data_IF_273527765006
#
_entry.id   IF_273527765006
#
_cell.length_a   1.000
_cell.length_b   1.000
_cell.length_c   1.000
_cell.angle_alpha   90.00
_cell.angle_beta   90.00
_cell.angle_gamma   90.00
#
_symmetry.space_group_name_H-M   'P 1'
#
loop_
_entity.id
_entity.type
_entity.pdbx_description
1 polymer ?
#
# COMPACT_ATOMS: atom_id res chain seq x y z
N UNK A 1 -29.73 9.48 -3.85
CA UNK A 1 -28.78 9.15 -2.43
C UNK A 1 -28.84 6.84 -2.97
N UNK A 2 -30.18 6.54 -2.93
CA UNK A 2 -30.07 4.95 -2.88
C UNK A 2 -29.50 4.80 -4.39
N UNK A 3 -30.18 5.01 -5.67
CA UNK A 3 -29.67 4.65 -6.95
C UNK A 3 -28.34 4.68 -7.30
N UNK A 4 -27.68 5.79 -6.94
CA UNK A 4 -26.30 6.29 -6.63
C UNK A 4 -25.47 4.82 -6.46
N UNK A 5 -26.07 4.68 -4.86
CA UNK A 5 -25.05 3.80 -4.34
C UNK A 5 -25.56 2.35 -4.96
N UNK A 6 -26.57 1.85 -5.29
CA UNK A 6 -27.11 0.80 -6.03
C UNK A 6 -25.82 0.68 -7.74
N UNK A 7 -25.84 1.59 -8.27
CA UNK A 7 -25.52 1.99 -9.43
C UNK A 7 -23.89 1.23 -9.41
N UNK A 8 -23.31 2.34 -8.21
CA UNK A 8 -22.03 1.97 -7.62
C UNK A 8 -21.90 0.43 -7.26
N UNK A 9 -22.08 0.02 -6.51
CA UNK A 9 -22.21 -1.68 -6.15
C UNK A 9 -22.10 -2.37 -7.35
N UNK A 10 -23.32 -2.03 -8.18
CA UNK A 10 -23.36 -2.54 -9.34
C UNK A 10 -22.43 -2.64 -10.41
N UNK A 11 -21.67 -1.82 -10.62
CA UNK A 11 -20.30 -1.56 -11.01
C UNK A 11 -18.81 -1.92 -10.51
N UNK A 12 -19.65 -2.31 -9.36
CA UNK A 12 -17.70 -3.20 -8.52
C UNK A 12 -17.62 -4.23 -9.05
N UNK A 13 -18.58 -4.84 -9.62
CA UNK A 13 -18.97 -6.39 -10.50
C UNK A 13 -18.21 -6.30 -11.52
N UNK A 14 -18.57 -5.55 -12.20
CA UNK A 14 -17.83 -5.67 -14.11
C UNK A 14 -16.56 -5.29 -13.90
N UNK A 15 -16.08 -4.06 -12.93
CA UNK A 15 -14.95 -3.74 -12.40
C UNK A 15 -13.80 -4.69 -11.88
N UNK A 16 -14.55 -5.70 -10.85
CA UNK A 16 -13.52 -6.70 -10.32
C UNK A 16 -13.43 -7.73 -11.44
N UNK A 17 -14.40 -8.36 -12.00
CA UNK A 17 -14.31 -8.94 -13.25
C UNK A 17 -13.09 -8.94 -14.23
N UNK A 18 -13.40 -7.38 -14.33
CA UNK A 18 -12.38 -7.56 -15.77
C UNK A 18 -10.81 -7.13 -15.36
N UNK A 19 -10.76 -6.59 -14.04
CA UNK A 19 -9.28 -6.97 -13.58
C UNK A 19 -8.73 -8.15 -13.51
N UNK A 20 -9.74 -9.24 -12.86
CA UNK A 20 -9.24 -10.25 -12.27
C UNK A 20 -9.08 -11.09 -13.58
N UNK A 21 -10.06 -10.96 -15.22
CA UNK A 21 -10.03 -11.46 -15.76
C UNK A 21 -8.39 -11.54 -16.95
N UNK A 22 -7.91 -9.71 -16.96
CA UNK A 22 -6.92 -9.35 -17.59
C UNK A 22 -5.88 -9.74 -16.55
N UNK A 23 -6.17 -10.06 -15.33
CA UNK A 23 -4.50 -10.62 -14.98
C UNK A 23 -4.17 -11.86 -15.11
N UNK A 24 -5.63 -13.14 -14.90
CA UNK A 24 -5.61 -14.25 -15.25
C UNK A 24 -5.20 -14.38 -16.37
N UNK A 25 -5.36 -13.13 -17.53
CA UNK A 25 -5.03 -14.24 -18.67
C UNK A 25 -3.14 -13.64 -18.68
N UNK A 26 -3.06 -12.33 -18.46
CA UNK A 26 -1.50 -12.29 -18.43
C UNK A 26 -0.72 -13.02 -18.03
N UNK A 27 -1.13 -13.52 -16.49
CA UNK A 27 -0.59 -14.60 -16.03
C UNK A 27 -0.49 -16.18 -16.96
N UNK A 28 -1.00 -16.30 -17.64
CA UNK A 28 -1.20 -17.65 -18.78
C UNK A 28 -0.21 -17.28 -19.47
N UNK A 29 0.60 -16.42 -20.22
CA UNK A 29 1.61 -16.24 -20.73
C UNK A 29 2.76 -15.54 -20.03
N UNK A 30 2.73 -15.14 -19.02
CA UNK A 30 3.93 -15.77 -18.06
C UNK A 30 4.94 -16.88 -17.73
N UNK A 31 6.16 -16.98 -18.45
CA UNK A 31 6.62 -18.59 -18.61
C UNK A 31 7.27 -18.82 -17.56
N UNK A 32 7.06 -19.67 -17.06
CA UNK A 32 7.32 -20.46 -15.42
C UNK A 32 6.34 -20.77 -14.75
N UNK A 33 6.14 -21.40 -13.82
CA UNK A 33 4.69 -21.75 -12.84
C UNK A 33 5.47 -22.89 -11.66
N UNK A 34 4.80 -23.00 -10.79
CA UNK A 34 5.06 -24.03 -9.39
C UNK A 34 5.23 -25.05 -9.75
N UNK A 35 5.08 -25.58 -11.33
CA UNK A 35 5.22 -26.81 -12.01
C UNK A 35 6.66 -26.92 -12.38
N UNK A 36 6.62 -25.90 -13.13
CA UNK A 36 8.14 -25.44 -13.45
C UNK A 36 9.24 -24.97 -12.67
N UNK A 37 9.06 -24.46 -12.08
CA UNK A 37 10.04 -24.12 -10.65
C UNK A 37 10.00 -25.86 -10.00
N UNK A 38 9.05 -26.56 -9.87
CA UNK A 38 9.12 -28.24 -8.87
C UNK A 38 10.47 -28.77 -10.00
N UNK A 39 9.87 -28.80 -11.11
CA UNK A 39 11.37 -29.15 -12.20
C UNK A 39 12.60 -28.73 -12.33
N UNK A 40 12.33 -27.40 -12.21
CA UNK A 40 14.02 -26.57 -11.86
C UNK A 40 14.62 -27.45 -10.70
N UNK A 41 13.92 -27.20 -9.66
CA UNK A 41 14.74 -27.83 -8.30
C UNK A 41 14.97 -29.10 -8.85
N UNK A 42 14.33 -30.27 -8.65
CA UNK A 42 14.38 -31.28 -8.72
C UNK A 42 15.42 -31.60 -9.77
N UNK A 43 15.88 -30.91 -10.80
CA UNK A 43 16.51 -31.06 -12.12
C UNK A 43 18.03 -30.17 -11.58
N UNK A 44 18.43 -29.01 -10.59
CA UNK A 44 19.21 -28.63 -9.31
C UNK A 44 19.83 -29.28 -8.28
N UNK A 45 18.60 -29.88 -7.82
CA UNK A 45 19.11 -31.33 -6.70
C UNK A 45 19.92 -32.32 -7.06
N UNK A 46 19.58 -32.86 -8.52
CA UNK A 46 20.04 -33.92 -9.25
C UNK A 46 21.60 -33.68 -9.49
N UNK A 47 21.84 -31.95 -9.82
CA UNK A 47 23.18 -31.59 -9.94
C UNK A 47 24.22 -31.21 -8.70
N UNK A 48 23.66 -31.05 -7.79
CA UNK A 48 24.55 -30.87 -6.81
C UNK A 48 25.38 -32.28 -5.66
N UNK A 49 24.98 -33.22 -6.32
CA UNK A 49 25.56 -34.12 -5.39
C UNK A 49 26.48 -35.43 -6.34
N UNK A 50 27.25 -34.42 -7.11
CA UNK A 50 27.87 -35.43 -8.31
C UNK A 50 29.72 -34.93 -8.35
N UNK A 51 29.96 -34.40 -7.17
CA UNK A 51 31.43 -34.12 -6.95
C UNK A 51 32.09 -34.39 -5.80
N UNK A 52 31.52 -35.57 -5.08
CA UNK A 52 32.70 -36.29 -4.15
C UNK A 52 32.62 -37.60 -4.04
N UNK A 53 33.92 -37.96 -4.37
CA UNK A 53 33.94 -39.64 -3.61
C UNK A 53 34.12 -41.06 -4.31
N UNK A 54 35.25 -41.34 -5.20
CA UNK A 54 35.28 -42.44 -5.45
C UNK A 54 34.48 -43.88 -4.35
N UNK A 55 33.79 -44.57 -4.43
CA UNK A 55 33.35 -45.97 -4.07
C UNK A 55 32.27 -46.45 -4.89
N UNK A 56 32.12 -47.29 -5.21
CA UNK A 56 31.12 -48.04 -5.93
C UNK A 56 29.83 -48.57 -5.07
N UNK A 57 28.29 -47.73 -5.44
CA UNK A 57 27.27 -48.47 -5.46
C UNK A 57 26.46 -47.05 -6.69
N UNK A 58 26.37 -47.61 -7.58
CA UNK A 58 25.40 -47.24 -8.58
C UNK A 58 24.05 -46.73 -7.56
N UNK A 59 23.75 -45.68 -7.33
CA UNK A 59 22.47 -45.33 -6.47
C UNK A 59 21.54 -44.97 -7.89
N UNK A 60 20.35 -45.58 -7.90
CA UNK A 60 19.76 -45.68 -9.12
C UNK A 60 18.71 -44.08 -8.39
N UNK A 61 19.40 -43.32 -8.87
CA UNK A 61 18.36 -41.95 -8.64
C UNK A 61 18.62 -41.26 -9.88
N UNK A 62 19.10 -41.32 -10.57
CA UNK A 62 19.55 -40.56 -11.91
C UNK A 62 17.92 -41.08 -13.18
N UNK A 63 17.08 -41.25 -12.42
CA UNK A 63 15.48 -41.24 -13.57
C UNK A 63 15.30 -39.94 -13.31
N UNK A 64 14.66 -39.52 -14.11
CA UNK A 64 14.27 -38.03 -14.15
C UNK A 64 12.95 -38.09 -13.90
N UNK A 65 12.37 -36.56 -13.40
CA UNK A 65 10.92 -36.36 -12.78
C UNK A 65 10.15 -37.28 -13.23
N UNK A 66 9.80 -38.42 -12.43
CA UNK A 66 8.36 -39.02 -12.37
C UNK A 66 7.23 -38.31 -12.99
N UNK A 67 7.07 -38.90 -14.07
CA UNK A 67 5.70 -38.35 -15.20
C UNK A 67 4.36 -38.04 -14.24
N UNK A 68 4.85 -39.18 -13.19
CA UNK A 68 3.25 -39.42 -12.75
C UNK A 68 3.04 -38.60 -11.35
N UNK A 69 4.28 -38.29 -10.86
CA UNK A 69 4.60 -37.19 -9.86
C UNK A 69 4.13 -35.51 -10.53
N UNK A 70 4.35 -35.38 -11.57
CA UNK A 70 4.28 -34.10 -12.84
C UNK A 70 2.45 -34.02 -12.64
N UNK A 71 1.90 -34.93 -13.04
CA UNK A 71 0.37 -35.04 -13.12
C UNK A 71 0.06 -35.04 -11.69
N UNK A 72 0.31 -35.32 -10.92
CA UNK A 72 -0.05 -34.91 -9.04
C UNK A 72 0.02 -33.41 -9.09
N UNK A 73 1.28 -32.93 -9.08
CA UNK A 73 1.60 -31.85 -9.15
C UNK A 73 0.77 -30.43 -9.63
N UNK A 74 0.33 -31.14 -11.35
CA UNK A 74 -0.72 -30.26 -12.50
C UNK A 74 -2.19 -30.42 -11.24
N UNK A 75 -2.32 -31.84 -11.34
CA UNK A 75 -3.73 -32.13 -10.09
C UNK A 75 -3.78 -31.24 -8.88
N UNK A 76 -3.23 -31.12 -8.17
CA UNK A 76 -2.87 -30.37 -7.27
C UNK A 76 -3.32 -28.63 -7.27
N UNK A 77 -2.56 -28.59 -8.02
CA UNK A 77 -2.85 -26.87 -8.43
C UNK A 77 -3.59 -26.86 -9.62
N UNK A 78 -4.37 -27.56 -9.91
CA UNK A 78 -5.61 -27.73 -11.03
C UNK A 78 -5.33 -26.95 -12.26
N UNK A 79 -3.93 -27.57 -12.57
CA UNK A 79 -3.24 -27.30 -14.31
C UNK A 79 -3.92 -28.13 -14.90
N UNK A 80 -4.42 -29.07 -14.39
CA UNK A 80 -4.95 -30.36 -15.34
C UNK A 80 -5.98 -29.67 -16.35
N UNK A 81 -6.98 -28.43 -15.75
CA UNK A 81 -7.89 -28.10 -15.93
C UNK A 81 -7.88 -27.08 -17.49
N UNK A 82 -8.92 -26.78 -18.22
CA UNK A 82 -8.66 -25.90 -19.27
C UNK A 82 -8.56 -24.32 -18.90
N UNK A 83 -7.76 -23.53 -19.22
CA UNK A 83 -8.03 -21.92 -18.78
C UNK A 83 -8.82 -21.12 -18.18
N UNK A 84 -10.03 -21.92 -19.22
CA UNK A 84 -11.41 -20.79 -18.71
C UNK A 84 -12.31 -21.64 -17.74
N UNK A 85 -11.85 -22.79 -17.24
CA UNK A 85 -12.60 -23.64 -16.09
C UNK A 85 -12.04 -23.13 -15.07
N UNK A 86 -10.89 -23.16 -14.96
CA UNK A 86 -10.04 -22.81 -13.40
C UNK A 86 -10.63 -20.97 -13.53
N UNK A 87 -10.93 -20.35 -14.50
CA UNK A 87 -11.06 -18.91 -13.81
C UNK A 87 -12.40 -18.73 -13.43
N UNK A 88 -13.39 -19.58 -14.11
CA UNK A 88 -14.82 -19.52 -13.47
C UNK A 88 -15.05 -20.19 -12.02
N UNK A 89 -14.08 -21.27 -11.73
CA UNK A 89 -14.01 -22.16 -11.02
C UNK A 89 -13.05 -20.94 -9.67
N UNK A 90 -12.07 -20.24 -9.90
CA UNK A 90 -11.73 -18.97 -9.23
C UNK A 90 -12.73 -17.95 -8.61
N UNK A 91 -13.36 -17.64 -10.10
CA UNK A 91 -14.53 -16.41 -9.62
C UNK A 91 -15.81 -17.08 -8.37
N UNK A 92 -16.13 -18.01 -8.65
CA UNK A 92 -17.26 -18.55 -8.02
C UNK A 92 -16.47 -19.16 -6.34
N UNK A 93 -14.96 -19.00 -6.42
CA UNK A 93 -14.38 -18.96 -4.86
C UNK A 93 -14.10 -17.24 -4.49
N UNK A 94 -14.04 -17.05 -5.31
CA UNK A 94 -13.79 -15.37 -4.85
C UNK A 94 -15.11 -14.51 -4.49
N UNK A 95 -16.22 -15.22 -5.18
CA UNK A 95 -17.09 -14.47 -4.59
C UNK A 95 -17.74 -14.91 -3.62
N UNK A 96 -17.17 -16.37 -2.65
CA UNK A 96 -17.34 -16.52 -1.56
C UNK A 96 -16.07 -16.15 -0.41
N UNK A 97 -15.21 -15.31 -1.13
CA UNK A 97 -14.08 -14.67 -0.35
C UNK A 97 -13.22 -15.67 0.07
N UNK A 98 -13.08 -17.13 -0.56
CA UNK A 98 -12.20 -17.99 -0.63
C UNK A 98 -11.05 -17.81 -1.75
N UNK A 99 -10.00 -16.79 -0.94
CA UNK A 99 -8.69 -16.89 -2.15
C UNK A 99 -8.03 -18.06 -2.31
N UNK A 100 -8.25 -19.07 -2.17
CA UNK A 100 -7.19 -20.16 -2.24
C UNK A 100 -6.59 -20.28 -1.21
N UNK A 101 -5.24 -20.90 -1.60
CA UNK A 101 -4.45 -21.20 -1.00
C UNK A 101 -2.94 -20.99 -1.61
N UNK A 102 -2.12 -20.26 -0.78
CA UNK A 102 -0.38 -20.36 -1.05
C UNK A 102 0.39 -21.82 -1.66
N UNK A 103 0.54 -20.91 -2.97
CA UNK A 103 1.72 -22.33 -3.33
C UNK A 103 2.69 -23.17 -2.65
N UNK A 104 3.49 -21.55 -1.97
CA UNK A 104 4.96 -22.22 -1.52
C UNK A 104 4.56 -22.35 0.32
N UNK A 105 3.61 -21.40 0.78
CA UNK A 105 3.36 -21.12 2.39
C UNK A 105 2.18 -21.85 3.01
N UNK A 106 2.16 -22.55 2.60
CA UNK A 106 1.15 -23.46 2.83
C UNK A 106 -0.47 -23.25 3.88
N UNK A 107 -0.44 -21.83 3.57
CA UNK A 107 -1.36 -20.78 4.25
C UNK A 107 -2.29 -20.76 3.38
N UNK A 108 -3.34 -20.47 3.72
CA UNK A 108 -4.55 -19.33 3.05
C UNK A 108 -4.31 -18.17 2.86
N UNK A 109 -5.11 -17.52 1.27
CA UNK A 109 -4.09 -16.23 1.18
C UNK A 109 -5.29 -15.33 2.06
N UNK A 110 -6.20 -15.39 2.73
CA UNK A 110 -6.59 -14.77 3.88
C UNK A 110 -6.13 -14.43 4.76
N UNK A 111 -5.17 -15.80 5.41
CA UNK A 111 -4.55 -15.49 6.33
C UNK A 111 -3.53 -14.89 6.29
N UNK A 112 -2.76 -14.98 5.24
CA UNK A 112 -1.10 -14.76 4.82
C UNK A 112 -1.73 -12.69 4.78
N UNK A 113 -2.89 -12.07 4.28
CA UNK A 113 -2.88 -11.03 4.11
C UNK A 113 -3.42 -10.71 5.55
N UNK A 114 -4.00 -11.02 6.47
CA UNK A 114 -4.34 -11.10 7.76
C UNK A 114 -3.13 -10.80 9.06
N UNK A 115 -1.91 -11.65 8.75
CA UNK A 115 -0.72 -11.98 9.15
C UNK A 115 -0.09 -10.18 8.99
N UNK A 116 0.03 -10.30 7.08
CA UNK A 116 1.28 -9.19 6.67
C UNK A 116 0.07 -7.64 7.40
N UNK A 117 -1.07 -7.21 7.33
CA UNK A 117 -1.90 -6.24 7.22
C UNK A 117 -1.26 -5.30 8.06
N UNK A 118 -0.94 -6.04 9.82
CA UNK A 118 -0.87 -4.71 10.62
C UNK A 118 0.62 -3.81 10.88
N UNK A 119 1.34 -4.39 9.73
CA UNK A 119 2.62 -3.98 9.25
C UNK A 119 2.48 -2.66 8.47
N UNK A 120 1.90 -3.09 7.36
CA UNK A 120 1.00 -2.39 6.09
C UNK A 120 0.26 -1.01 7.02
N UNK A 121 -0.82 -0.98 7.72
CA UNK A 121 -1.00 -0.58 8.53
C UNK A 121 -0.80 0.81 9.20
N UNK A 122 0.05 0.17 10.69
CA UNK A 122 1.17 0.56 11.23
C UNK A 122 1.73 1.50 9.76
N UNK A 123 2.87 1.25 8.94
CA UNK A 123 3.42 2.27 8.37
C UNK A 123 2.46 3.11 7.50
N UNK A 124 1.51 3.44 7.36
CA UNK A 124 0.50 3.78 6.22
C UNK A 124 -0.46 4.74 7.55
N UNK A 125 -0.91 4.60 8.14
CA UNK A 125 -1.45 5.40 9.33
C UNK A 125 -0.31 6.77 10.07
N UNK A 126 0.64 5.99 10.45
CA UNK A 126 1.84 7.14 10.70
C UNK A 126 2.11 8.21 9.76
N UNK A 127 2.32 7.63 8.25
CA UNK A 127 2.72 8.08 7.09
C UNK A 127 1.40 9.24 7.08
N UNK A 128 0.02 8.99 7.14
CA UNK A 128 -1.17 10.21 7.11
C UNK A 128 -0.93 10.46 8.17
N UNK A 129 -1.07 10.42 9.39
CA UNK A 129 -1.07 11.14 10.70
C UNK A 129 -0.16 12.13 10.57
N UNK A 130 0.73 11.94 10.44
CA UNK A 130 2.27 12.97 10.45
C UNK A 130 2.13 13.67 9.33
N UNK A 131 1.70 13.39 8.16
CA UNK A 131 2.08 14.38 6.69
C UNK A 131 0.80 15.08 6.99
N UNK A 132 -0.80 14.34 7.61
CA UNK A 132 -1.54 15.81 7.11
C UNK A 132 -1.54 16.45 8.78
N UNK A 133 -1.14 16.15 10.14
CA UNK A 133 -0.81 17.02 10.86
C UNK A 133 0.59 18.13 10.54
N UNK A 134 1.60 17.93 9.38
CA UNK A 134 2.46 19.22 9.15
C UNK A 134 2.06 19.55 8.16
N UNK A 135 1.40 18.95 6.70
CA UNK A 135 0.63 19.41 5.84
C UNK A 135 -0.08 20.88 5.93
N UNK A 136 -1.16 20.48 6.30
CA UNK A 136 -2.29 21.47 6.55
C UNK A 136 -1.81 22.52 7.48
N UNK A 137 -1.37 22.57 8.59
CA UNK A 137 -0.87 23.93 9.17
C UNK A 137 -0.03 24.37 8.43
N UNK A 138 1.09 23.71 7.81
CA UNK A 138 1.66 24.64 6.74
C UNK A 138 1.46 25.22 5.51
N UNK A 139 0.45 24.16 4.83
CA UNK A 139 -0.19 24.47 3.50
C UNK A 139 -0.93 26.48 4.29
N UNK A 140 -1.67 26.61 5.20
CA UNK A 140 -2.73 27.47 5.84
C UNK A 140 -1.41 28.75 5.88
N UNK A 141 -0.47 28.27 7.38
CA UNK A 141 0.31 29.45 7.02
C UNK A 141 1.29 30.03 5.56
N UNK A 142 1.06 29.24 5.10
CA UNK A 142 2.05 29.59 3.70
C UNK A 142 0.68 30.35 2.75
N UNK A 143 -0.22 29.64 2.65
CA UNK A 143 -1.43 30.41 2.26
C UNK A 143 -1.75 32.31 2.69
N UNK A 144 -1.79 32.27 3.61
CA UNK A 144 -2.19 33.33 4.80
C UNK A 144 -0.39 34.23 4.24
N UNK A 145 0.61 33.93 4.65
CA UNK A 145 1.86 34.38 4.07
C UNK A 145 2.41 34.64 2.56
N UNK A 146 1.42 34.06 1.59
CA UNK A 146 1.49 33.84 0.16
C UNK A 146 2.72 35.62 -0.44
N UNK A 147 3.57 34.75 -1.09
CA UNK A 147 4.35 35.84 -1.69
C UNK A 147 5.53 36.27 -1.11
N UNK A 148 5.44 35.95 0.49
CA UNK A 148 6.43 36.13 1.60
C UNK A 148 7.90 35.06 1.12
N UNK A 149 8.89 35.69 1.83
CA UNK A 149 10.06 34.74 2.10
C UNK A 149 9.81 33.57 2.91
N UNK A 150 9.36 33.22 4.01
CA UNK A 150 8.63 31.99 4.57
C UNK A 150 8.18 31.25 2.89
N UNK A 151 6.93 31.78 2.23
CA UNK A 151 6.13 30.93 1.55
C UNK A 151 7.09 30.74 0.28
N UNK A 152 8.49 30.84 0.17
CA UNK A 152 9.56 30.93 -0.82
C UNK A 152 9.95 30.00 -0.78
N UNK A 153 10.40 29.70 0.30
CA UNK A 153 11.45 29.37 0.89
C UNK A 153 11.05 27.22 1.36
N UNK A 154 9.56 27.70 1.93
CA UNK A 154 9.04 26.34 2.18
C UNK A 154 8.49 26.19 1.20
N UNK A 155 8.14 26.43 0.05
CA UNK A 155 7.86 25.95 -0.69
C UNK A 155 9.27 25.29 -1.95
N UNK A 156 10.24 25.92 -1.82
CA UNK A 156 11.46 25.22 -2.56
C UNK A 156 11.51 23.90 -1.38
N UNK A 157 11.75 24.23 -0.15
CA UNK A 157 11.74 23.14 0.87
C UNK A 157 11.09 21.59 0.52
N UNK A 158 9.77 22.00 0.38
CA UNK A 158 8.32 21.03 0.05
C UNK A 158 8.88 20.27 -1.38
N UNK A 159 9.49 20.91 -2.43
CA UNK A 159 9.49 20.32 -3.36
C UNK A 159 10.86 19.74 -3.74
N UNK A 160 11.86 20.17 -2.78
CA UNK A 160 12.94 19.57 -3.06
C UNK A 160 12.89 17.93 -2.24
N UNK A 161 12.03 17.90 -1.15
CA UNK A 161 11.55 16.42 -0.67
C UNK A 161 10.61 16.07 -1.40
N UNK A 162 9.69 16.81 -2.59
CA UNK A 162 8.97 16.00 -3.24
C UNK A 162 9.93 15.27 -4.35
N UNK A 163 10.74 16.30 -4.88
CA UNK A 163 11.64 15.47 -5.88
C UNK A 163 12.59 14.25 -5.77
N UNK A 164 12.89 14.07 -4.39
CA UNK A 164 13.35 12.56 -3.92
C UNK A 164 12.25 11.22 -3.73
N UNK A 165 12.73 10.38 -4.60
CA UNK A 165 11.74 9.46 -3.97
C UNK A 165 11.90 8.71 -2.90
N UNK A 166 10.72 8.49 -2.31
CA UNK A 166 10.97 7.96 -1.33
C UNK A 166 11.98 7.27 -0.81
N UNK A 167 11.75 5.97 -1.64
CA UNK A 167 12.91 4.78 -1.51
C UNK A 167 14.39 5.44 -1.30
N UNK A 168 14.49 6.08 -2.25
CA UNK A 168 15.89 6.76 -2.24
C UNK A 168 16.45 7.64 -0.99
N UNK A 169 15.46 8.32 -0.38
CA UNK A 169 15.52 8.91 0.82
C UNK A 169 15.60 7.93 1.88
N UNK A 170 14.90 6.42 1.94
CA UNK A 170 14.98 5.56 2.73
C UNK A 170 16.62 4.57 2.81
N UNK A 171 16.70 4.34 1.70
CA UNK A 171 18.13 4.18 1.05
C UNK A 171 19.20 5.27 2.15
N UNK A 172 19.38 6.56 1.92
CA UNK A 172 20.02 7.62 2.47
C UNK A 172 19.77 7.35 4.17
N UNK A 173 18.86 7.66 4.77
CA UNK A 173 18.71 7.51 6.00
C UNK A 173 19.07 6.20 6.54
N UNK A 174 18.84 4.66 5.85
CA UNK A 174 19.33 3.48 6.27
C UNK A 174 20.72 3.73 6.55
N UNK A 175 21.71 4.15 5.42
CA UNK A 175 22.84 4.07 5.10
C UNK A 175 23.71 5.21 6.30
N UNK A 176 23.02 6.30 6.79
CA UNK A 176 23.65 7.13 7.21
C UNK A 176 23.29 6.97 8.61
N UNK A 177 21.90 7.23 8.97
CA UNK A 177 21.31 6.56 10.33
C UNK A 177 21.61 5.46 10.84
N UNK A 178 21.18 4.61 10.42
CA UNK A 178 21.34 2.89 10.43
C UNK A 178 22.76 2.54 10.56
N UNK A 179 23.41 2.77 9.30
CA UNK A 179 24.72 1.98 9.18
C UNK A 179 25.74 2.50 9.74
N UNK A 180 26.30 4.35 9.83
CA UNK A 180 26.98 4.78 9.95
C UNK A 180 27.53 5.47 11.17
N UNK A 181 25.65 5.90 11.51
CA UNK A 181 25.76 6.69 12.79
C UNK A 181 25.56 5.83 13.91
N UNK A 182 24.51 4.32 13.74
CA UNK A 182 23.79 3.53 14.46
C UNK A 182 23.07 4.27 15.09
N UNK A 183 22.00 5.05 14.78
CA UNK A 183 21.60 5.35 15.85
C UNK A 183 19.69 4.71 15.88
N UNK A 184 19.66 4.11 14.66
CA UNK A 184 18.24 3.76 14.26
C UNK A 184 18.05 2.39 13.98
N UNK A 185 17.47 1.72 14.15
CA UNK A 185 17.52 0.14 13.37
C UNK A 185 17.53 0.35 12.32
N UNK A 186 18.40 -0.78 11.84
CA UNK A 186 18.55 -1.48 10.18
C UNK A 186 17.54 -2.28 9.61
N UNK A 187 16.64 -2.77 10.34
CA UNK A 187 15.20 -3.59 10.39
C UNK A 187 14.49 -4.09 11.10
N UNK A 188 13.42 -4.49 10.45
CA UNK A 188 12.34 -5.29 11.48
C UNK A 188 11.40 -4.08 11.69
N UNK A 189 10.37 -4.35 12.74
CA UNK A 189 9.09 -3.28 12.88
C UNK A 189 9.36 -3.30 14.35
N UNK A 190 10.11 -4.21 15.15
CA UNK A 190 10.43 -4.64 16.64
C UNK A 190 11.79 -4.87 16.87
N UNK A 191 12.16 -4.80 17.84
CA UNK A 191 13.51 -5.78 18.20
C UNK A 191 13.46 -7.30 18.89
N UNK A 192 14.55 -7.87 18.34
CA UNK A 192 14.35 -9.44 19.13
C UNK A 192 13.92 -9.91 20.27
N UNK A 193 14.18 -8.94 21.39
CA UNK A 193 13.60 -8.92 22.68
C UNK A 193 12.39 -8.26 22.72
N UNK A 194 11.43 -8.43 22.18
CA UNK A 194 10.07 -7.65 22.65
C UNK A 194 9.54 -8.27 23.52
N UNK A 195 9.54 -9.25 23.43
CA UNK A 195 8.82 -10.34 24.80
C UNK A 195 9.38 -9.89 25.89
N UNK A 196 10.06 -9.38 26.16
CA UNK A 196 10.63 -9.33 27.40
C UNK A 196 11.05 -7.70 27.57
N UNK A 197 10.38 -6.84 26.66
CA UNK A 197 10.10 -5.33 27.14
C UNK A 197 8.94 -5.21 27.68
N UNK A 198 9.15 -4.11 28.86
CA UNK A 198 8.08 -3.72 29.32
C UNK A 198 6.82 -2.65 28.42
N UNK A 199 5.78 -2.89 28.56
CA UNK A 199 4.67 -2.25 28.29
C UNK A 199 5.44 -0.58 27.16
N UNK A 200 5.83 -0.21 28.71
CA UNK A 200 6.75 1.09 27.78
C UNK A 200 7.42 1.56 26.96
N UNK A 201 9.11 -0.09 27.11
CA UNK A 201 9.79 -0.26 26.40
C UNK A 201 9.91 -0.25 24.95
N UNK A 202 8.25 -1.37 25.17
CA UNK A 202 7.41 -1.63 23.70
C UNK A 202 7.48 -0.24 22.85
N UNK A 203 6.38 0.43 23.05
CA UNK A 203 6.21 1.85 22.64
C UNK A 203 6.86 2.53 22.06
N UNK A 204 8.49 2.66 22.76
CA UNK A 204 9.82 3.24 22.47
C UNK A 204 9.95 2.57 21.44
N UNK A 205 10.74 1.17 21.59
CA UNK A 205 11.20 0.33 20.32
C UNK A 205 10.74 0.28 19.41
N UNK A 206 9.12 0.22 19.19
CA UNK A 206 8.22 0.56 17.97
C UNK A 206 8.41 1.55 17.37
N UNK A 207 8.46 2.78 18.12
CA UNK A 207 8.57 4.41 17.67
C UNK A 207 9.78 4.33 17.08
N UNK A 208 10.85 3.86 17.35
CA UNK A 208 12.47 4.14 16.96
C UNK A 208 12.34 3.33 15.64
N UNK A 209 11.75 1.88 15.67
CA UNK A 209 11.96 1.05 14.40
C UNK A 209 11.49 1.70 13.09
N UNK A 210 10.04 2.27 13.58
CA UNK A 210 9.19 2.85 12.15
C UNK A 210 10.02 4.30 12.01
N UNK A 211 10.38 4.81 13.03
CA UNK A 211 11.27 6.42 12.70
C UNK A 211 11.74 6.67 11.16
N UNK A 212 12.65 5.77 10.44
CA UNK A 212 13.39 5.88 9.62
C UNK A 212 12.06 5.55 8.25
N UNK A 213 11.49 4.34 8.01
CA UNK A 213 10.83 3.89 7.19
C UNK A 213 9.19 5.34 6.82
N UNK A 214 8.82 5.79 7.96
CA UNK A 214 7.78 6.70 8.21
C UNK A 214 8.19 8.04 7.60
N UNK A 215 9.63 8.35 7.74
CA UNK A 215 10.41 9.43 7.45
C UNK A 215 10.41 9.52 5.91
N UNK A 216 10.77 8.49 5.00
CA UNK A 216 10.93 7.92 4.05
C UNK A 216 9.80 8.26 3.60
N UNK A 217 8.25 7.93 4.17
CA UNK A 217 7.02 7.49 3.19
C UNK A 217 6.32 8.80 3.24
N UNK A 218 6.33 9.89 4.49
CA UNK A 218 6.19 11.02 4.74
C UNK A 218 6.57 12.28 3.87
N UNK A 219 7.75 12.04 3.33
CA UNK A 219 8.36 13.39 2.44
C UNK A 219 7.77 13.51 1.10
N UNK A 220 7.26 12.04 0.95
CA UNK A 220 6.21 12.25 -0.53
C UNK A 220 5.06 12.34 -0.66
N UNK A 221 4.63 12.22 0.39
CA UNK A 221 3.22 12.50 0.13
C UNK A 221 2.51 13.99 1.26
N UNK A 222 3.57 14.26 1.61
CA UNK A 222 2.92 15.57 2.86
C UNK A 222 2.86 16.97 1.61
N UNK A 223 4.18 16.58 0.28
CA UNK A 223 3.75 18.28 -0.53
C UNK A 223 2.91 17.97 -1.14
N UNK A 224 2.18 17.26 -1.98
CA UNK A 224 0.87 17.44 -2.46
C UNK A 224 -0.24 17.63 -1.43
N UNK A 225 -0.03 17.42 0.18
CA UNK A 225 -1.23 17.64 0.40
C UNK A 225 -1.20 19.12 0.92
N UNK A 226 0.18 19.68 1.55
CA UNK A 226 0.69 20.96 1.83
C UNK A 226 0.14 22.45 0.87
N UNK A 227 0.34 21.16 -0.56
CA UNK A 227 0.13 22.71 -1.95
C UNK A 227 -1.40 22.54 -2.30
N UNK A 228 -2.40 21.42 -1.92
CA UNK A 228 -3.64 21.45 -2.17
C UNK A 228 -4.13 22.58 -0.88
N UNK A 229 -3.96 22.51 0.51
CA UNK A 229 -3.85 23.35 1.05
C UNK A 229 -4.05 24.75 0.92
N UNK A 230 -2.23 25.19 0.53
CA UNK A 230 -2.39 26.31 0.19
C UNK A 230 -3.46 26.50 -0.45
N UNK A 231 -3.32 25.81 -1.81
CA UNK A 231 -3.83 26.71 -2.80
C UNK A 231 -5.43 26.95 -2.73
N UNK A 232 -6.35 25.81 -1.90
CA UNK A 232 -7.57 25.99 -1.71
C UNK A 232 -7.77 27.27 -0.76
N UNK A 233 -6.96 27.38 0.68
CA UNK A 233 -6.96 28.92 1.44
C UNK A 233 -6.72 29.53 0.39
N UNK A 234 -5.94 29.88 -0.20
CA UNK A 234 -5.49 30.82 -1.02
C UNK A 234 -6.79 31.18 -1.94
N UNK A 235 -7.58 30.67 -2.60
CA UNK A 235 -9.19 30.65 -3.60
C UNK A 235 -9.58 31.08 -2.33
N UNK A 236 -10.21 30.88 -1.42
CA UNK A 236 -11.17 31.21 -0.19
C UNK A 236 -10.98 32.57 -0.11
N UNK A 237 -9.70 32.75 0.81
CA UNK A 237 -9.45 34.12 1.15
C UNK A 237 -9.51 35.43 0.13
N UNK A 238 -9.23 34.78 -1.39
CA UNK A 238 -10.18 35.88 -2.18
C UNK A 238 -11.28 36.12 -2.42
N UNK A 239 -12.58 35.21 -2.05
CA UNK A 239 -13.91 35.26 -2.36
C UNK A 239 -14.60 36.37 -1.50
N UNK A 240 -15.14 37.14 -2.31
CA UNK A 240 -15.91 38.32 -1.78
C UNK A 240 -16.90 38.52 -0.32
N UNK A 241 -17.32 37.40 0.18
CA UNK A 241 -17.30 37.36 1.55
C UNK A 241 -16.37 37.39 2.29
N UNK A 242 -15.01 37.34 2.00
CA UNK A 242 -14.10 37.74 3.31
C UNK A 242 -13.56 38.97 3.23
N UNK A 243 -13.92 39.94 1.56
CA UNK A 243 -13.49 40.63 1.86
C UNK A 243 -14.94 41.76 2.40
N UNK A 244 -15.83 41.47 2.22
CA UNK A 244 -17.24 41.91 3.48
C UNK A 244 -16.94 41.71 4.80
N UNK A 245 -16.12 40.49 5.07
CA UNK A 245 -16.12 40.40 6.64
C UNK A 245 -15.24 41.19 6.94
N UNK A 246 -14.32 41.76 6.20
CA UNK A 246 -12.93 42.82 6.48
C UNK A 246 -13.58 44.04 6.65
N UNK A 247 -14.60 44.51 5.89
CA UNK A 247 -15.05 45.84 5.77
C UNK A 247 -16.47 46.14 6.93
N UNK A 248 -16.64 44.54 7.66
CA UNK A 248 -17.66 44.45 9.09
C UNK A 248 -16.40 44.55 9.97
N UNK A 249 -15.40 44.88 9.83
CA UNK A 249 -14.38 45.20 11.38
C UNK A 249 -14.09 43.98 11.86
N UNK A 250 -13.85 42.76 11.04
CA UNK A 250 -13.62 41.68 11.97
C UNK A 250 -12.34 41.68 11.47
N UNK A 251 -11.37 41.00 12.80
CA UNK A 251 -9.92 40.75 12.89
C UNK A 251 -9.49 39.63 11.68
N UNK A 252 -8.32 40.11 11.39
CA UNK A 252 -7.88 38.71 10.50
C UNK A 252 -7.68 37.15 10.71
N UNK A 253 -7.72 37.25 12.10
CA UNK A 253 -8.01 36.17 13.07
C UNK A 253 -9.42 35.66 12.42
N UNK A 254 -10.23 36.06 13.07
CA UNK A 254 -11.86 35.92 12.99
C UNK A 254 -11.88 35.69 11.56
N UNK A 255 -11.47 36.27 10.85
CA UNK A 255 -11.67 36.53 9.43
C UNK A 255 -11.18 34.76 8.98
N UNK A 256 -9.83 34.31 9.22
CA UNK A 256 -9.75 33.02 8.49
C UNK A 256 -10.16 32.05 9.38
N UNK A 257 -10.42 32.25 10.94
CA UNK A 257 -11.03 30.87 11.75
C UNK A 257 -12.47 30.65 11.03
N UNK A 258 -13.40 31.89 11.69
CA UNK A 258 -14.67 32.03 11.46
C UNK A 258 -15.43 31.85 9.81
N UNK A 259 -14.55 32.54 8.84
CA UNK A 259 -14.82 32.64 7.93
C UNK A 259 -14.31 31.42 6.27
N UNK A 260 -12.87 31.40 6.04
CA UNK A 260 -12.22 30.98 5.41
C UNK A 260 -11.81 29.75 5.77
N UNK A 261 -11.62 29.11 7.16
CA UNK A 261 -11.08 27.46 7.43
C UNK A 261 -12.21 26.62 7.09
N UNK A 262 -13.44 26.90 7.63
CA UNK A 262 -14.24 25.91 7.23
C UNK A 262 -14.80 25.67 5.65
N UNK A 263 -14.75 26.77 5.06
CA UNK A 263 -14.76 26.12 3.41
C UNK A 263 -13.53 25.94 2.39
N UNK A 264 -12.12 26.30 2.89
CA UNK A 264 -11.17 25.86 2.53
C UNK A 264 -10.71 24.70 2.94
N UNK A 265 -11.30 24.29 3.70
CA UNK A 265 -10.95 22.39 4.77
C UNK A 265 -11.60 21.31 3.51
N UNK A 266 -13.16 21.98 3.00
CA UNK A 266 -13.76 21.15 2.14
C UNK A 266 -12.65 20.04 0.79
N UNK A 267 -11.71 20.81 0.21
CA UNK A 267 -11.24 19.53 -0.26
C UNK A 267 -10.23 18.85 0.18
N UNK A 268 -9.97 19.26 1.28
CA UNK A 268 -9.39 18.12 2.32
C UNK A 268 -9.90 17.24 2.77
N UNK A 269 -10.99 17.26 3.64
CA UNK A 269 -12.08 16.78 4.27
C UNK A 269 -12.54 15.68 3.44
N UNK A 270 -13.09 15.76 1.88
CA UNK A 270 -13.65 15.20 0.85
C UNK A 270 -12.33 14.14 0.73
N UNK A 271 -11.62 14.49 0.43
CA UNK A 271 -10.33 13.42 0.30
C UNK A 271 -10.21 12.66 1.60
N UNK A 272 -10.07 13.53 2.52
CA UNK A 272 -9.94 12.38 3.78
C UNK A 272 -10.11 11.08 3.91
N UNK A 273 -11.18 10.58 3.55
CA UNK A 273 -11.86 9.24 3.98
C UNK A 273 -10.89 8.16 2.73
N UNK A 274 -10.59 8.16 1.46
CA UNK A 274 -9.77 8.06 0.83
C UNK A 274 -8.61 8.11 0.95
N UNK A 275 -7.96 8.84 1.53
CA UNK A 275 -6.79 9.25 2.00
C UNK A 275 -6.01 8.05 2.88
N UNK A 276 -7.15 8.36 3.99
CA UNK A 276 -7.16 7.63 5.06
C UNK A 276 -7.49 6.10 5.09
N UNK A 277 -8.51 5.34 4.55
CA UNK A 277 -8.73 3.99 4.01
C UNK A 277 -7.30 3.51 3.31
N UNK A 278 -6.63 4.03 2.00
CA UNK A 278 -5.82 3.85 1.07
C UNK A 278 -4.54 3.74 2.26
N UNK A 279 -4.45 4.49 3.33
CA UNK A 279 -2.82 4.58 4.08
C UNK A 279 -3.45 2.95 4.70
N UNK A 280 -4.15 2.11 4.90
CA UNK A 280 -4.34 0.72 5.54
C UNK A 280 -3.73 -0.03 4.89
N UNK A 281 -4.36 0.05 3.39
CA UNK A 281 -3.59 -0.79 2.08
C UNK A 281 -2.51 -0.43 1.29
N UNK A 282 -1.87 0.77 1.83
CA UNK A 282 -0.77 1.45 0.48
C UNK A 282 0.59 0.72 1.11
N UNK A 283 0.56 -0.08 1.38
CA UNK A 283 2.06 -1.34 1.31
C UNK A 283 3.19 -0.49 0.15
N UNK A 284 4.00 -0.04 0.84
CA UNK A 284 5.08 0.40 0.00
C UNK A 284 6.44 -0.61 -0.16
N UNK A 285 6.35 -1.34 -1.58
CA UNK A 285 6.71 -2.21 -1.67
C UNK A 285 8.32 -1.88 -1.22
N UNK A 286 8.70 -0.94 -1.58
CA UNK A 286 10.20 -0.62 -1.93
C UNK A 286 11.01 -0.52 0.01
N UNK A 287 10.24 0.28 0.46
CA UNK A 287 10.54 0.68 1.98
C UNK A 287 9.97 -0.70 2.70
N UNK A 288 9.20 -1.47 2.44
CA UNK A 288 9.13 -2.64 3.28
C UNK A 288 10.17 -3.79 2.63
N UNK A 289 10.70 -3.61 1.75
CA UNK A 289 11.94 -4.18 1.26
C UNK A 289 13.32 -3.74 1.58
N UNK A 290 13.38 -2.31 1.93
CA UNK A 290 14.77 -2.12 2.03
C UNK A 290 14.90 -2.15 3.98
N UNK A 291 13.78 -2.10 4.61
CA UNK A 291 13.67 -2.41 6.26
C UNK A 291 13.29 -3.44 6.43
N UNK A 292 13.05 -4.22 5.92
CA UNK A 292 12.90 -5.67 6.20
C UNK A 292 11.86 -5.90 6.86
N UNK A 293 10.67 -4.76 5.97
CA UNK A 293 9.13 -5.17 7.20
C UNK A 293 7.99 -6.14 6.15
N UNK A 294 7.59 -7.04 7.01
CA UNK A 294 6.96 -7.99 6.59
C UNK A 294 5.67 -7.49 6.56
N UNK A 295 5.38 -6.81 5.49
CA UNK A 295 3.99 -5.71 5.11
C UNK A 295 3.51 -6.59 3.60
N UNK A 296 2.31 -6.04 3.56
CA UNK A 296 1.33 -6.53 2.43
C UNK A 296 2.04 -6.00 0.52
N UNK A 297 2.90 -5.36 0.84
CA UNK A 297 3.45 -5.00 -0.30
C UNK A 297 4.81 -6.01 -0.89
N UNK A 298 5.44 -6.28 0.37
CA UNK A 298 6.47 -7.28 0.32
C UNK A 298 5.93 -8.32 -0.17
N UNK A 299 4.70 -9.15 0.58
CA UNK A 299 4.17 -10.21 0.06
C UNK A 299 3.37 -10.36 -1.44
N UNK A 300 3.07 -8.98 -1.96
CA UNK A 300 2.33 -8.83 -3.32
C UNK A 300 3.70 -9.43 -4.24
N UNK A 301 4.78 -8.32 -3.94
CA UNK A 301 5.98 -8.42 -4.82
C UNK A 301 6.65 -9.62 -4.72
N UNK A 302 6.52 -10.28 -3.50
CA UNK A 302 7.34 -11.89 -3.30
C UNK A 302 6.60 -12.99 -3.83
N UNK A 303 5.25 -12.85 -4.26
CA UNK A 303 3.96 -13.87 -4.56
C UNK A 303 4.25 -13.61 -6.09
N UNK A 304 4.64 -12.55 -6.73
CA UNK A 304 4.82 -12.37 -8.42
C UNK A 304 6.39 -12.88 -8.68
N UNK A 305 7.46 -12.70 -7.76
CA UNK A 305 8.89 -13.12 -8.10
C UNK A 305 8.44 -14.76 -8.12
N UNK A 306 8.33 -15.20 -7.22
CA UNK A 306 8.08 -16.87 -6.92
C UNK A 306 6.12 -17.45 -7.75
N UNK A 307 6.08 -16.59 -8.23
CA UNK A 307 4.65 -17.15 -9.18
C UNK A 307 3.72 -17.77 -8.68
N UNK A 308 3.58 -17.16 -7.28
CA UNK A 308 2.56 -17.96 -6.54
C UNK A 308 0.95 -17.10 -6.65
N UNK A 309 0.82 -17.49 -7.84
CA UNK A 309 -0.76 -17.25 -8.24
C UNK A 309 -1.78 -17.11 -7.56
N UNK A 310 -2.32 -17.62 -6.63
CA UNK A 310 -3.58 -17.21 -5.46
C UNK A 310 -3.22 -16.16 -5.11
N UNK A 311 -1.81 -16.22 -4.50
CA UNK A 311 -1.10 -14.99 -3.48
C UNK A 311 -1.38 -13.75 -4.53
N UNK A 312 -1.26 -13.81 -5.64
CA UNK A 312 -1.15 -12.43 -6.87
C UNK A 312 -2.50 -12.32 -6.73
N UNK A 313 -3.54 -13.43 -7.02
CA UNK A 313 -4.84 -12.78 -7.75
C UNK A 313 -5.64 -12.71 -6.23
N UNK A 314 -5.43 -13.50 -5.16
CA UNK A 314 -6.65 -12.82 -4.24
C UNK A 314 -6.17 -11.33 -3.37
N UNK A 315 -4.63 -11.37 -3.22
CA UNK A 315 -4.26 -10.09 -3.09
C UNK A 315 -4.46 -8.63 -3.69
N UNK A 316 -4.37 -8.98 -5.59
CA UNK A 316 -4.98 -7.93 -6.14
C UNK A 316 -6.56 -7.91 -6.11
N UNK A 317 -7.59 -8.94 -6.04
CA UNK A 317 -8.88 -8.76 -5.42
C UNK A 317 -9.15 -8.05 -4.62
N UNK A 318 -8.70 -8.61 -3.59
CA UNK A 318 -8.44 -7.87 -1.78
C UNK A 318 -8.10 -6.29 -1.96
N UNK A 319 -7.01 -6.07 -2.53
CA UNK A 319 -7.08 -4.42 -2.69
C UNK A 319 -7.99 -3.86 -3.57
N UNK A 320 -8.32 -4.17 -4.37
CA UNK A 320 -9.01 -4.07 -6.13
C UNK A 320 -10.66 -3.55 -5.61
N UNK A 321 -10.70 -4.55 -4.60
CA UNK A 321 -12.20 -4.68 -3.57
C UNK A 321 -12.39 -3.36 -2.38
N UNK A 322 -11.07 -3.39 -1.52
CA UNK A 322 -10.98 -2.09 -0.44
C UNK A 322 -11.23 -0.57 -1.15
N UNK A 323 -10.28 -0.48 -2.68
CA UNK A 323 -10.18 0.79 -3.38
C UNK A 323 -11.49 0.46 -3.62
N UNK A 324 -12.97 0.38 -4.33
CA UNK A 324 -13.60 0.38 -4.88
C UNK A 324 -14.55 0.86 -4.16
N UNK A 325 -14.30 -0.03 -2.19
CA UNK A 325 -15.39 0.36 -0.92
C UNK A 325 -14.96 1.84 -0.79
N UNK A 326 -13.84 2.20 -0.82
CA UNK A 326 -13.12 3.39 -0.21
C UNK A 326 -13.74 4.21 -0.89
N UNK A 327 -13.30 4.19 -2.29
CA UNK A 327 -14.47 5.42 -3.34
C UNK A 327 -15.76 5.80 -3.29
N UNK A 328 -16.63 4.50 -2.94
CA UNK A 328 -17.82 4.93 -3.01
C UNK A 328 -17.84 5.38 -1.15
N UNK A 329 -17.10 5.44 0.05
CA UNK A 329 -17.18 5.75 1.17
C UNK A 329 -16.84 7.21 0.77
N UNK A 330 -15.57 7.82 0.11
CA UNK A 330 -15.09 8.68 -0.57
C UNK A 330 -16.56 9.90 -0.84
N UNK A 331 -17.43 8.95 -1.81
CA UNK A 331 -18.42 9.83 -2.69
C UNK A 331 -19.67 9.77 -1.62
N UNK A 332 -19.43 8.93 -0.99
CA UNK A 332 -20.73 9.27 0.20
C UNK A 332 -20.24 10.40 1.38
N UNK A 333 -18.99 10.33 1.55
CA UNK A 333 -18.49 11.58 2.46
C UNK A 333 -18.48 12.99 1.95
N UNK A 334 -17.77 13.22 0.53
CA UNK A 334 -18.69 14.62 -0.32
C UNK A 334 -19.72 14.85 -0.12
N UNK A 335 -20.76 14.26 -0.10
CA UNK A 335 -21.90 14.59 0.03
C UNK A 335 -22.94 15.18 1.54
N UNK A 336 -21.66 14.60 1.91
CA UNK A 336 -22.28 14.87 3.30
C UNK A 336 -21.24 15.90 4.16
N UNK A 337 -20.69 16.62 3.50
CA UNK A 337 -19.34 17.80 3.53
C UNK A 337 -20.09 18.84 2.86
N UNK A 338 -20.64 18.74 1.48
CA UNK A 338 -20.98 19.72 0.86
C UNK A 338 -22.32 19.40 0.52
N UNK A 339 -23.09 19.56 0.88
CA UNK A 339 -24.56 19.28 0.71
C UNK A 339 -25.43 19.88 -0.54
N UNK A 340 -24.55 20.83 -1.38
CA UNK A 340 -24.27 21.44 -2.27
C UNK A 340 -24.51 20.45 -4.02
N UNK A 341 -23.87 19.39 -3.53
CA UNK A 341 -23.35 17.99 -4.08
C UNK A 341 -24.50 17.02 -4.42
N UNK A 342 -25.19 17.22 -5.29
CA UNK A 342 -26.32 16.04 -5.87
C UNK A 342 -25.72 14.78 -7.01
N UNK A 343 -26.02 14.12 -6.54
CA UNK A 343 -25.47 12.58 -7.46
C UNK A 343 -27.02 12.47 -7.66
N UNK A 344 -27.04 12.83 -9.18
CA UNK A 344 -28.20 12.70 -9.81
C UNK A 344 -27.66 10.71 -10.79
#
# INVERSE_FOLDING_TARGET
MLSYILKRLLLMIPTLFGVLLLTFVVIQFVPGGPVEQYLAEAKAGTGKGAAAESGGLSYRGAQGVDPKRIEQIKALYGFDKPAHERFVQMLGQFARFNLGKSFFQNKSVSELIWEKLPVSISLGLWTFFISYLIAVPLGVAKAVRAGSRFDFVTTLLVLLGYAIPGFVLGVALLVIFGGQLQWFPLRGLTSSNWDELTWGARVVDYLWHIAMPVTAMVLGSFAVTTMLTKNAFLEEIRKQYVVTARAKGLDERQVLWGHVFRNALIPIITGFPAAFIGAFFTGSLLIETLFSLDGLGLLSYESVIRRDYPVVLGTLYFFTLIGLVTKLISDLSYVWVDPRVKFD
#
